data_IF_618113469541
#
_entry.id   IF_618113469541
#
_cell.length_a   1.000
_cell.length_b   1.000
_cell.length_c   1.000
_cell.angle_alpha   90.00
_cell.angle_beta   90.00
_cell.angle_gamma   90.00
#
_symmetry.space_group_name_H-M   'P 1'
#
loop_
_entity.id
_entity.type
_entity.pdbx_description
1 polymer ?
#
# COMPACT_ATOMS: atom_id res chain seq x y z
N UNK A 1 -14.95 18.32 -41.61
CA UNK A 1 -14.15 16.90 -41.54
C UNK A 1 -13.22 16.63 -40.17
N UNK A 2 -13.45 15.94 -39.16
CA UNK A 2 -12.37 15.78 -38.13
C UNK A 2 -11.41 14.95 -38.40
N UNK A 3 -9.91 15.48 -38.26
CA UNK A 3 -9.10 14.27 -38.62
C UNK A 3 -9.23 13.56 -36.98
N UNK A 4 -9.34 12.47 -36.64
CA UNK A 4 -9.16 11.15 -35.52
C UNK A 4 -7.64 11.41 -35.52
N UNK A 5 -6.86 12.37 -34.36
CA UNK A 5 -5.76 11.43 -33.72
C UNK A 5 -5.89 10.96 -33.12
N UNK A 6 -5.38 9.84 -33.29
CA UNK A 6 -5.33 8.18 -32.45
C UNK A 6 -4.65 8.92 -31.41
N UNK A 7 -5.22 8.91 -30.22
CA UNK A 7 -4.58 9.26 -28.55
C UNK A 7 -3.82 7.48 -28.40
N UNK A 8 -2.31 7.31 -28.26
CA UNK A 8 -1.94 6.25 -28.30
C UNK A 8 -1.92 6.94 -26.39
N UNK A 9 -2.90 5.89 -26.03
CA UNK A 9 -2.66 5.22 -24.10
C UNK A 9 -1.09 4.56 -23.95
N UNK A 10 -0.23 5.39 -23.46
CA UNK A 10 0.92 4.80 -22.96
C UNK A 10 0.49 4.12 -21.73
N UNK A 11 -0.45 2.78 -21.84
CA UNK A 11 -0.73 2.13 -21.24
C UNK A 11 0.66 0.70 -21.33
N UNK A 12 1.68 1.26 -20.82
CA UNK A 12 2.94 0.18 -20.43
C UNK A 12 2.02 -0.98 -19.74
N UNK A 13 1.45 -1.87 -20.48
CA UNK A 13 1.21 -3.20 -20.27
C UNK A 13 2.46 -3.99 -19.73
N UNK A 14 2.65 -4.43 -18.17
CA UNK A 14 3.35 -5.36 -18.30
C UNK A 14 2.88 -6.81 -18.48
N UNK A 15 3.74 -6.85 -19.63
CA UNK A 15 3.87 -8.76 -19.94
C UNK A 15 5.05 -8.78 -18.84
N UNK A 16 4.74 -9.02 -17.48
CA UNK A 16 5.92 -10.10 -17.27
C UNK A 16 4.20 -11.05 -17.23
N UNK A 17 5.04 -11.83 -18.26
CA UNK A 17 4.88 -13.58 -17.51
C UNK A 17 5.76 -14.46 -16.97
N UNK A 18 5.79 -13.85 -16.00
CA UNK A 18 5.74 -14.51 -14.58
C UNK A 18 4.67 -15.29 -13.83
N UNK A 19 4.97 -16.52 -13.76
CA UNK A 19 4.11 -17.54 -13.51
C UNK A 19 3.16 -16.42 -12.84
N UNK A 20 2.36 -16.43 -12.71
CA UNK A 20 1.47 -15.10 -11.76
C UNK A 20 1.15 -16.31 -10.48
N UNK A 21 1.90 -16.29 -9.12
CA UNK A 21 0.86 -17.11 -8.15
C UNK A 21 -0.12 -17.38 -8.02
N UNK A 22 -0.97 -18.54 -7.95
CA UNK A 22 -2.25 -18.67 -7.88
C UNK A 22 -2.64 -17.91 -6.40
N UNK A 23 -3.40 -17.49 -5.70
CA UNK A 23 -3.12 -16.68 -4.35
C UNK A 23 -3.96 -18.13 -3.68
N UNK A 24 -3.08 -18.32 -2.57
CA UNK A 24 -3.15 -19.49 -1.70
C UNK A 24 -4.39 -19.30 -1.05
N UNK A 25 -4.81 -20.78 -0.97
CA UNK A 25 -6.50 -21.23 -0.19
C UNK A 25 -5.87 -21.09 1.29
N UNK A 26 -6.47 -20.51 2.26
CA UNK A 26 -6.60 -20.41 3.85
C UNK A 26 -7.57 -20.77 4.52
N UNK A 27 -7.15 -21.52 5.67
CA UNK A 27 -8.17 -22.26 6.60
C UNK A 27 -8.40 -21.51 7.75
N UNK A 28 -9.42 -20.37 7.34
CA UNK A 28 -9.63 -19.39 8.55
C UNK A 28 -10.13 -19.98 9.63
N UNK A 29 -10.18 -21.30 9.76
CA UNK A 29 -10.40 -22.14 11.51
C UNK A 29 -9.66 -21.70 12.13
N UNK A 30 -8.05 -21.19 11.86
CA UNK A 30 -7.16 -21.19 12.17
C UNK A 30 -6.80 -20.05 12.82
N UNK A 31 -7.67 -19.12 12.66
CA UNK A 31 -7.51 -17.59 13.08
C UNK A 31 -7.81 -17.25 14.67
N UNK A 32 -8.06 -18.25 15.24
CA UNK A 32 -8.55 -18.65 16.43
C UNK A 32 -7.95 -19.98 17.19
N UNK A 33 -7.73 -19.73 18.18
CA UNK A 33 -7.09 -21.05 18.83
C UNK A 33 -7.60 -21.09 19.96
N UNK A 34 -6.95 -22.15 21.13
CA UNK A 34 -7.31 -22.12 21.89
C UNK A 34 -6.72 -22.15 22.83
N UNK A 35 -6.39 -20.84 24.14
CA UNK A 35 -5.77 -19.93 24.96
C UNK A 35 -5.67 -21.14 26.01
N UNK A 36 -4.10 -20.61 26.50
CA UNK A 36 -3.63 -21.60 27.94
C UNK A 36 -4.28 -21.51 28.79
N UNK A 37 -5.77 -20.48 28.83
CA UNK A 37 -6.53 -20.23 30.02
C UNK A 37 -7.82 -21.46 29.50
N UNK A 38 -8.52 -22.32 30.23
CA UNK A 38 -9.33 -23.20 29.83
C UNK A 38 -10.92 -22.65 29.94
N UNK A 39 -11.27 -22.99 28.63
CA UNK A 39 -12.43 -22.45 27.78
C UNK A 39 -12.49 -21.17 27.25
N UNK A 40 -10.76 -20.54 26.94
CA UNK A 40 -10.88 -19.23 26.54
C UNK A 40 -10.29 -19.71 25.52
N UNK A 41 -10.24 -18.56 23.96
CA UNK A 41 -9.99 -18.68 22.64
C UNK A 41 -8.66 -17.55 22.68
N UNK A 42 -8.24 -17.36 21.75
CA UNK A 42 -6.80 -16.11 21.26
C UNK A 42 -6.57 -16.22 19.68
N UNK A 43 -6.68 -14.98 19.25
CA UNK A 43 -6.14 -14.94 17.74
C UNK A 43 -4.66 -15.61 17.84
N UNK A 44 -4.77 -16.26 16.87
CA UNK A 44 -3.68 -16.99 16.23
C UNK A 44 -3.02 -15.93 15.27
N UNK A 45 -2.41 -14.78 15.63
CA UNK A 45 -1.31 -13.35 15.27
C UNK A 45 -0.68 -14.36 14.15
N UNK A 46 0.04 -15.43 14.20
CA UNK A 46 1.40 -15.99 13.42
C UNK A 46 0.47 -16.46 11.53
N UNK A 47 -0.91 -16.84 11.99
CA UNK A 47 -1.34 -17.01 10.88
C UNK A 47 -2.09 -16.10 9.97
N UNK A 48 -2.52 -15.11 11.35
CA UNK A 48 -3.17 -13.81 10.94
C UNK A 48 -2.21 -13.21 9.55
N UNK A 49 -0.90 -13.03 10.23
CA UNK A 49 0.10 -12.83 9.97
C UNK A 49 0.71 -13.45 8.50
N UNK A 50 0.66 -14.66 8.30
CA UNK A 50 1.06 -15.24 7.18
C UNK A 50 0.14 -14.80 6.08
N UNK A 51 -1.26 -15.10 6.62
CA UNK A 51 -2.45 -14.53 5.30
C UNK A 51 -2.80 -13.12 5.00
N UNK A 52 -2.01 -12.44 5.86
CA UNK A 52 -1.75 -10.73 5.52
C UNK A 52 -0.36 -10.81 4.79
N UNK A 53 0.61 -11.36 4.78
CA UNK A 53 1.44 -11.77 3.84
C UNK A 53 1.30 -12.25 2.64
N UNK A 54 0.59 -13.17 2.23
CA UNK A 54 -0.20 -13.41 1.38
C UNK A 54 -1.00 -12.65 0.83
N UNK A 55 -1.83 -11.65 1.16
CA UNK A 55 -2.70 -11.32 0.54
C UNK A 55 -1.91 -9.99 0.04
N UNK A 56 -0.69 -9.33 0.85
CA UNK A 56 0.07 -8.14 0.52
C UNK A 56 1.21 -8.38 -0.89
N UNK A 57 1.14 -9.38 -0.75
CA UNK A 57 1.64 -9.76 -2.60
C UNK A 57 0.99 -9.78 -3.31
N UNK A 58 -0.14 -9.85 -3.44
CA UNK A 58 -1.87 -9.71 -4.40
C UNK A 58 -2.12 -8.39 -3.98
N UNK A 59 -2.61 -7.80 -3.09
CA UNK A 59 -3.46 -6.62 -3.22
C UNK A 59 -2.58 -5.09 -2.30
N UNK A 60 -1.59 -5.42 -2.29
CA UNK A 60 -0.69 -4.64 -1.12
C UNK A 60 -0.29 -3.35 -2.06
N UNK A 61 -0.48 -3.73 -3.48
CA UNK A 61 -0.33 -2.14 -4.68
C UNK A 61 -1.27 -2.25 -5.38
N UNK A 62 -1.53 -0.96 -5.88
CA UNK A 62 -2.57 -0.75 -6.83
C UNK A 62 -1.92 -0.73 -8.95
N UNK A 63 -2.44 -1.36 -9.69
CA UNK A 63 -3.83 -2.52 -9.33
C UNK A 63 -3.20 -4.00 -8.56
N UNK A 64 -4.16 -4.17 -8.37
CA UNK A 64 -4.14 -5.81 -7.32
C UNK A 64 -3.77 -7.03 -8.77
N UNK A 65 -2.79 -7.66 -8.06
CA UNK A 65 -2.29 -8.27 -9.07
C UNK A 65 -2.54 -10.06 -9.27
N UNK A 66 -4.23 -10.11 -9.25
CA UNK A 66 -5.28 -11.46 -9.46
C UNK A 66 -5.03 -11.85 -10.50
N UNK A 67 -4.77 -13.11 -11.28
CA UNK A 67 -5.20 -13.88 -12.26
C UNK A 67 -6.58 -13.95 -12.62
N UNK A 68 -7.50 -14.14 -11.65
CA UNK A 68 -8.93 -14.42 -11.87
C UNK A 68 -9.97 -13.59 -11.02
N UNK A 69 -10.69 -13.25 -11.26
CA UNK A 69 -11.76 -12.74 -10.34
C UNK A 69 -12.52 -13.66 -9.14
N UNK A 70 -12.42 -14.90 -9.12
CA UNK A 70 -12.46 -16.10 -8.26
C UNK A 70 -11.02 -15.57 -7.02
N UNK A 71 -10.09 -15.33 -7.51
CA UNK A 71 -9.00 -15.19 -6.11
C UNK A 71 -9.09 -13.75 -6.00
N UNK A 72 -9.36 -12.84 -6.41
CA UNK A 72 -9.84 -11.67 -6.09
C UNK A 72 -11.43 -11.89 -5.10
N UNK A 73 -12.00 -12.34 -5.26
CA UNK A 73 -12.99 -12.44 -4.41
C UNK A 73 -12.95 -13.14 -3.29
N UNK A 74 -11.95 -14.57 -3.43
CA UNK A 74 -11.32 -14.81 -2.41
C UNK A 74 -10.34 -14.32 -1.19
N UNK A 75 -9.49 -13.49 -1.51
CA UNK A 75 -9.25 -12.70 -1.09
C UNK A 75 -10.19 -11.22 -0.15
N UNK A 76 -10.99 -10.66 -0.65
CA UNK A 76 -11.77 -9.99 -0.53
C UNK A 76 -12.80 -10.35 0.73
N UNK A 77 -13.30 -12.10 0.47
CA UNK A 77 -14.07 -12.83 1.75
C UNK A 77 -13.07 -13.09 2.78
N UNK A 78 -11.73 -13.04 2.82
CA UNK A 78 -10.87 -13.03 3.78
C UNK A 78 -10.74 -11.84 4.66
N UNK A 79 -10.40 -10.67 3.72
CA UNK A 79 -9.70 -9.69 4.49
C UNK A 79 -11.31 -9.16 4.92
N UNK A 80 -12.53 -9.40 4.93
CA UNK A 80 -13.41 -8.81 5.16
C UNK A 80 -13.88 -9.80 6.85
N UNK A 81 -13.16 -11.26 6.87
CA UNK A 81 -13.08 -11.95 7.97
C UNK A 81 -12.09 -11.58 8.94
N UNK A 82 -10.74 -11.18 8.63
CA UNK A 82 -10.02 -10.76 9.40
C UNK A 82 -10.36 -9.20 9.97
N UNK A 83 -10.67 -8.33 8.86
CA UNK A 83 -11.26 -7.04 9.62
C UNK A 83 -12.48 -7.05 11.04
N UNK A 84 -13.42 -7.96 10.13
CA UNK A 84 -14.16 -7.92 11.43
C UNK A 84 -13.50 -8.78 13.07
N UNK A 85 -12.46 -9.75 12.89
CA UNK A 85 -12.26 -10.23 13.92
C UNK A 85 -11.09 -9.36 14.76
N UNK A 86 -10.35 -8.46 13.90
CA UNK A 86 -9.52 -7.10 14.41
C UNK A 86 -10.57 -6.47 15.06
N UNK A 87 -11.26 -5.59 14.81
CA UNK A 87 -12.19 -4.52 14.82
C UNK A 87 -13.00 -5.43 16.05
N UNK A 88 -13.29 -6.55 16.75
CA UNK A 88 -13.64 -7.19 18.35
C UNK A 88 -12.40 -6.83 18.96
N UNK A 89 -11.29 -7.18 18.60
CA UNK A 89 -10.32 -7.00 19.33
C UNK A 89 -10.17 -6.15 19.87
N UNK A 90 -10.24 -4.56 18.92
CA UNK A 90 -9.64 -3.21 19.29
C UNK A 90 -10.65 -3.01 19.92
N UNK A 91 -12.11 -3.20 19.80
CA UNK A 91 -12.85 -2.65 20.54
C UNK A 91 -12.89 -3.07 22.42
N UNK A 92 -11.83 -4.41 22.68
CA UNK A 92 -11.89 -4.59 24.20
C UNK A 92 -10.37 -3.63 24.62
N UNK A 93 -9.30 -4.04 23.76
CA UNK A 93 -8.35 -3.19 23.92
C UNK A 93 -7.41 -2.78 22.51
N UNK A 94 -7.72 -1.28 22.20
CA UNK A 94 -6.69 -0.80 20.96
C UNK A 94 -5.09 -0.92 21.53
N UNK A 95 -4.85 -1.60 20.89
CA UNK A 95 -2.83 -1.79 21.02
C UNK A 95 -2.54 -1.47 19.21
N UNK A 96 -1.12 -1.27 19.10
CA UNK A 96 -0.58 -1.07 17.89
C UNK A 96 -0.59 -2.22 17.11
N UNK A 97 -0.60 -3.41 17.15
CA UNK A 97 -0.50 -4.87 16.53
C UNK A 97 -1.48 -4.67 15.89
N UNK A 98 -2.66 -4.34 16.59
CA UNK A 98 -4.16 -5.17 16.16
C UNK A 98 -4.32 -3.50 14.98
N UNK A 99 -3.98 -3.11 15.57
CA UNK A 99 -4.03 -1.35 14.33
C UNK A 99 -3.65 -1.31 13.28
N UNK A 100 -2.52 -1.81 13.26
CA UNK A 100 -1.59 -1.37 12.32
C UNK A 100 -1.78 -2.91 11.36
N UNK A 101 -2.28 -3.62 11.57
CA UNK A 101 -2.66 -5.09 11.14
C UNK A 101 -4.39 -5.03 10.12
N UNK A 102 -4.98 -4.28 10.86
CA UNK A 102 -6.18 -3.60 10.08
C UNK A 102 -6.36 -2.58 9.38
N UNK A 103 -5.44 -1.26 10.21
CA UNK A 103 -4.93 -0.34 8.64
C UNK A 103 -4.47 -0.90 7.34
N UNK A 104 -3.73 -2.37 7.52
CA UNK A 104 -3.09 -2.93 6.41
C UNK A 104 -4.18 -3.40 5.20
N UNK A 105 -5.14 -4.45 6.42
CA UNK A 105 -6.23 -5.10 5.68
C UNK A 105 -7.18 -3.92 4.80
N UNK A 106 -7.45 -3.18 5.55
CA UNK A 106 -8.29 -2.03 4.78
C UNK A 106 -7.49 -1.21 3.33
N UNK A 107 -6.50 -1.11 3.60
CA UNK A 107 -5.60 -0.49 2.31
C UNK A 107 -5.40 -1.47 1.15
N UNK A 108 -5.34 -3.06 1.56
CA UNK A 108 -5.78 -4.15 0.94
C UNK A 108 -7.07 -4.33 0.20
N UNK A 109 -7.74 -4.05 0.66
CA UNK A 109 -9.26 -3.56 0.62
C UNK A 109 -9.81 -2.68 0.02
N UNK A 110 -9.34 -1.46 0.01
CA UNK A 110 -9.68 -0.36 -0.40
C UNK A 110 -9.00 -0.42 -2.14
N UNK A 111 -7.48 -1.38 -2.23
CA UNK A 111 -7.13 -1.80 -3.68
C UNK A 111 -8.20 -2.54 -4.37
N UNK A 112 -8.74 -3.47 -3.70
CA UNK A 112 -9.64 -4.53 -4.31
C UNK A 112 -11.16 -3.70 -4.29
N UNK A 113 -11.33 -2.61 -4.44
CA UNK A 113 -12.59 -1.91 -4.29
C UNK A 113 -13.80 -2.01 -3.54
N UNK A 114 -13.51 -2.36 -2.07
CA UNK A 114 -14.32 -3.06 -1.22
C UNK A 114 -14.55 -1.83 -0.47
N UNK A 115 -16.28 -1.49 -0.47
CA UNK A 115 -16.44 -0.62 0.23
C UNK A 115 -15.69 0.13 1.24
N UNK A 116 -16.07 1.70 1.68
CA UNK A 116 -15.38 1.99 2.84
C UNK A 116 -14.18 2.19 3.40
N UNK A 117 -13.69 0.63 2.84
CA UNK A 117 -12.16 0.27 3.43
C UNK A 117 -11.26 1.47 3.64
N UNK A 118 -11.06 2.29 2.28
CA UNK A 118 -9.78 3.55 2.48
C UNK A 118 -10.35 4.43 3.84
N UNK A 119 -11.76 4.98 4.31
CA UNK A 119 -12.06 5.33 5.36
C UNK A 119 -11.04 4.83 6.52
N UNK A 120 -11.58 3.24 6.39
CA UNK A 120 -11.35 2.64 7.75
C UNK A 120 -9.54 2.59 7.62
N UNK A 121 -9.04 2.48 6.90
CA UNK A 121 -7.39 2.51 6.58
C UNK A 121 -6.96 4.09 7.10
N UNK A 122 -7.63 4.78 6.84
CA UNK A 122 -7.47 6.34 7.31
C UNK A 122 -7.12 6.84 8.73
N UNK A 123 -8.74 5.98 8.83
CA UNK A 123 -9.16 6.60 10.71
C UNK A 123 -7.54 5.73 11.12
N UNK A 124 -7.47 4.39 10.92
CA UNK A 124 -6.83 3.12 11.94
C UNK A 124 -5.29 3.82 11.57
N UNK A 125 -4.64 3.94 10.41
CA UNK A 125 -3.06 4.64 10.87
C UNK A 125 -3.10 5.96 11.90
N UNK A 126 -4.32 6.83 11.51
CA UNK A 126 -4.50 8.01 12.35
C UNK A 126 -4.51 7.94 13.75
N UNK A 127 -5.30 6.47 14.51
CA UNK A 127 -4.80 6.30 15.60
C UNK A 127 -3.96 5.52 16.05
N UNK A 128 -3.28 4.75 15.51
CA UNK A 128 -1.85 4.07 15.31
C UNK A 128 -0.79 4.99 15.36
N UNK A 129 -0.90 6.05 14.68
CA UNK A 129 0.21 7.24 14.76
C UNK A 129 -0.23 8.15 15.80
N UNK A 130 -1.06 8.27 15.99
CA UNK A 130 -1.67 8.95 17.79
C UNK A 130 -1.19 8.19 18.46
N UNK A 131 -0.85 6.78 18.36
CA UNK A 131 0.01 6.18 20.06
C UNK A 131 1.53 5.70 19.85
N UNK A 132 1.46 6.08 18.74
CA UNK A 132 3.07 5.96 17.99
C UNK A 132 3.27 6.75 17.22
N UNK A 133 3.76 7.77 17.30
CA UNK A 133 4.51 8.99 16.39
C UNK A 133 5.37 8.70 15.17
N UNK A 134 6.37 8.10 15.92
CA UNK A 134 7.16 7.85 15.12
C UNK A 134 7.56 6.39 14.52
N UNK A 135 6.52 5.54 15.03
CA UNK A 135 6.83 4.31 13.99
C UNK A 135 7.08 4.27 12.57
N UNK A 136 8.18 3.39 12.03
CA UNK A 136 8.54 3.72 10.63
C UNK A 136 8.09 3.16 9.73
N UNK A 137 6.95 1.79 10.35
CA UNK A 137 6.09 1.38 9.32
C UNK A 137 4.90 1.97 9.00
N UNK A 138 4.14 2.48 10.49
CA UNK A 138 3.17 3.06 9.94
C UNK A 138 3.28 4.40 9.25
N UNK A 139 4.32 5.69 9.41
CA UNK A 139 4.54 6.63 9.06
C UNK A 139 5.10 6.54 7.50
N UNK A 140 5.75 5.25 6.77
CA UNK A 140 5.71 4.72 5.43
C UNK A 140 4.47 4.52 4.88
N UNK A 141 3.22 3.02 5.90
CA UNK A 141 2.27 2.63 4.98
C UNK A 141 1.55 3.62 5.21
N UNK A 142 0.98 4.72 5.95
CA UNK A 142 0.05 5.82 5.65
C UNK A 142 0.48 6.68 4.64
N UNK A 143 2.23 7.01 4.56
CA UNK A 143 2.43 7.94 3.46
C UNK A 143 1.95 7.38 2.33
N UNK A 144 2.55 5.86 2.03
CA UNK A 144 2.65 5.65 0.66
C UNK A 144 0.24 5.74 0.44
N UNK A 145 -0.36 5.17 1.34
CA UNK A 145 -1.82 5.21 1.44
C UNK A 145 -1.98 6.25 1.03
N UNK A 146 -1.76 8.01 1.47
CA UNK A 146 -2.02 9.01 0.98
C UNK A 146 -1.65 9.29 -0.39
N UNK A 147 -0.30 9.04 -0.82
CA UNK A 147 0.31 9.31 -2.08
C UNK A 147 -0.45 8.45 -2.94
N UNK A 148 -1.08 7.26 -3.03
CA UNK A 148 -1.66 6.36 -3.71
C UNK A 148 -2.93 7.20 -3.90
N UNK A 149 -3.67 7.57 -3.14
CA UNK A 149 -5.00 8.05 -3.20
C UNK A 149 -5.40 9.40 -3.30
N UNK A 150 -3.53 9.87 -4.15
CA UNK A 150 -3.86 10.81 -4.94
C UNK A 150 -3.83 12.32 -4.12
N UNK A 151 -3.44 12.46 -2.74
CA UNK A 151 -3.19 12.80 -1.63
C UNK A 151 -1.72 13.32 -0.92
N UNK A 152 -1.27 13.77 -2.04
CA UNK A 152 0.68 13.43 -2.62
C UNK A 152 1.28 14.70 -1.28
N UNK A 153 0.68 16.01 -0.87
CA UNK A 153 0.98 17.02 -0.37
C UNK A 153 0.45 16.41 1.23
N UNK A 154 -0.32 15.33 1.80
CA UNK A 154 -0.54 14.91 2.19
C UNK A 154 0.13 14.03 3.17
N UNK A 155 1.14 13.07 2.07
CA UNK A 155 1.92 11.96 2.17
C UNK A 155 3.07 12.97 3.02
N UNK A 156 3.66 13.44 2.28
CA UNK A 156 4.69 14.36 2.62
C UNK A 156 5.25 14.37 4.22
N UNK A 157 4.81 14.86 5.15
CA UNK A 157 5.16 14.49 6.43
C UNK A 157 5.43 13.21 7.41
N UNK A 158 4.43 12.01 6.41
CA UNK A 158 4.75 10.61 6.96
C UNK A 158 6.20 10.19 6.28
N UNK A 159 6.21 10.33 5.11
CA UNK A 159 7.28 9.87 4.62
C UNK A 159 8.50 10.59 4.67
N UNK A 160 8.58 11.47 5.24
CA UNK A 160 9.77 12.05 5.38
C UNK A 160 10.25 11.42 6.94
N UNK A 161 9.25 11.21 7.53
CA UNK A 161 9.31 10.69 9.10
C UNK A 161 10.10 8.84 8.96
N UNK A 162 9.43 8.44 7.80
CA UNK A 162 10.00 7.13 7.38
C UNK A 162 11.30 7.07 6.99
N UNK A 163 11.76 8.16 5.74
CA UNK A 163 13.20 8.44 5.67
C UNK A 163 14.17 8.67 6.08
N UNK A 164 13.29 9.41 7.61
CA UNK A 164 14.60 9.81 8.74
C UNK A 164 15.16 8.39 9.36
N UNK A 165 14.10 7.82 9.63
CA UNK A 165 14.25 6.73 9.91
C UNK A 165 15.48 5.33 9.49
N UNK A 166 15.90 6.09 8.17
CA UNK A 166 16.38 5.24 6.77
C UNK A 166 16.05 4.06 6.02
N UNK A 167 14.34 4.19 6.12
CA UNK A 167 13.53 3.11 5.47
C UNK A 167 14.20 3.39 4.22
N UNK A 168 14.96 2.21 3.30
CA UNK A 168 14.61 2.30 2.04
C UNK A 168 13.49 2.60 1.24
N UNK A 169 12.38 1.69 1.39
CA UNK A 169 11.35 1.77 0.65
C UNK A 169 10.48 3.26 0.62
N UNK A 170 10.78 4.09 1.23
CA UNK A 170 10.10 5.21 1.71
C UNK A 170 10.44 6.40 0.81
N UNK A 171 11.87 6.30 0.33
CA UNK A 171 12.46 6.94 -0.26
C UNK A 171 12.11 6.93 -2.02
N UNK A 172 11.36 6.68 -2.53
CA UNK A 172 10.62 5.98 -3.97
C UNK A 172 9.23 6.77 -3.71
N UNK A 173 8.36 6.36 -3.01
CA UNK A 173 7.38 7.14 -2.44
C UNK A 173 7.70 8.69 -2.32
N UNK A 174 8.48 9.10 -1.48
CA UNK A 174 8.90 10.62 -1.51
C UNK A 174 9.24 11.18 -2.46
N UNK A 175 10.01 10.73 -3.27
CA UNK A 175 10.06 11.21 -4.98
C UNK A 175 9.67 11.69 -5.12
N UNK A 176 8.43 10.76 -5.40
CA UNK A 176 6.78 10.65 -6.50
C UNK A 176 5.72 11.57 -5.59
N UNK A 177 6.00 11.80 -4.39
CA UNK A 177 5.13 12.47 -3.71
C UNK A 177 5.47 13.91 -4.01
N UNK A 178 7.19 14.08 -3.81
CA UNK A 178 7.44 15.45 -4.35
C UNK A 178 7.71 16.31 -5.48
N UNK A 179 7.38 15.20 -6.55
CA UNK A 179 7.66 15.37 -8.17
C UNK A 179 5.86 15.92 -7.98
N UNK A 180 5.42 15.57 -7.63
CA UNK A 180 3.88 15.85 -7.68
C UNK A 180 3.10 16.80 -7.30
N UNK A 181 3.95 17.38 -5.86
CA UNK A 181 3.94 18.37 -5.47
C UNK A 181 4.37 20.01 -5.69
N UNK A 182 5.22 19.25 -7.12
CA UNK A 182 6.17 20.44 -7.82
C UNK A 182 7.21 20.54 -7.21
N UNK A 183 8.07 19.74 -5.93
CA UNK A 183 9.17 20.14 -5.63
C UNK A 183 10.05 18.62 -6.60
N UNK A 184 10.83 19.55 -7.81
CA UNK A 184 11.39 18.40 -8.50
C UNK A 184 13.39 18.32 -8.12
N UNK A 185 13.61 19.30 -7.35
CA UNK A 185 14.88 19.12 -6.62
C UNK A 185 14.70 17.86 -5.76
N UNK A 186 13.98 18.09 -4.93
CA UNK A 186 13.54 17.26 -3.31
C UNK A 186 13.65 15.32 -4.20
N UNK A 187 12.33 15.50 -5.37
CA UNK A 187 11.94 14.54 -6.22
C UNK A 187 13.56 13.76 -6.54
N UNK A 188 13.95 14.35 -7.18
CA UNK A 188 15.86 13.91 -7.92
C UNK A 188 16.49 13.70 -6.56
N UNK A 189 16.66 14.10 -5.58
CA UNK A 189 17.55 13.84 -4.33
C UNK A 189 17.27 12.87 -3.14
N UNK A 190 15.69 12.14 -3.70
CA UNK A 190 15.38 11.09 -2.85
C UNK A 190 15.50 9.88 -3.82
N UNK A 191 15.34 9.76 -5.20
CA UNK A 191 15.31 9.03 -6.49
C UNK A 191 16.82 8.84 -6.40
N UNK A 192 17.95 9.90 -5.72
CA UNK A 192 19.11 9.29 -6.10
C UNK A 192 19.92 8.38 -4.89
N UNK A 193 18.92 8.38 -3.49
CA UNK A 193 19.44 7.77 -2.28
C UNK A 193 18.74 6.31 -2.93
N UNK A 194 17.60 6.56 -2.98
CA UNK A 194 16.78 5.32 -3.39
C UNK A 194 17.74 4.12 -4.37
N UNK A 195 18.49 4.83 -5.47
CA UNK A 195 18.93 4.01 -6.31
C UNK A 195 20.15 3.80 -5.78
N UNK A 196 20.99 4.24 -4.89
CA UNK A 196 21.56 3.94 -3.87
C UNK A 196 21.74 2.58 -3.06
N UNK A 197 20.24 1.57 -2.89
CA UNK A 197 20.05 0.35 -2.58
C UNK A 197 19.41 0.02 -3.55
N UNK A 198 18.94 0.36 -4.78
CA UNK A 198 18.47 -0.30 -5.43
C UNK A 198 19.18 0.03 -6.85
N UNK A 199 20.51 -0.09 -7.08
CA UNK A 199 21.42 0.00 -8.33
C UNK A 199 20.46 -0.05 -9.58
N UNK A 200 20.10 -1.37 -9.38
CA UNK A 200 19.36 -2.29 -10.70
C UNK A 200 18.05 -1.57 -11.29
N UNK A 201 17.36 -0.50 -10.71
CA UNK A 201 16.20 -0.57 -10.87
C UNK A 201 16.11 0.52 -12.35
N UNK A 202 15.67 -0.14 -13.39
CA UNK A 202 15.81 0.70 -14.31
C UNK A 202 14.62 1.70 -14.67
N UNK A 203 13.60 1.60 -14.22
CA UNK A 203 12.74 2.61 -13.60
C UNK A 203 12.58 3.69 -12.96
N UNK A 204 13.27 3.80 -11.87
CA UNK A 204 13.78 4.57 -11.35
C UNK A 204 15.08 5.05 -11.42
N UNK A 205 15.88 4.99 -12.48
CA UNK A 205 16.81 4.94 -13.10
C UNK A 205 16.26 6.24 -14.49
N UNK A 206 15.64 5.45 -15.04
CA UNK A 206 14.71 6.38 -16.53
C UNK A 206 14.10 7.25 -15.99
N UNK A 207 13.27 7.35 -14.31
CA UNK A 207 12.43 8.50 -14.18
C UNK A 207 13.62 9.74 -13.63
N UNK A 208 14.61 9.01 -12.91
CA UNK A 208 15.71 10.47 -12.55
C UNK A 208 16.38 11.07 -13.61
N UNK A 209 16.73 10.44 -14.72
CA UNK A 209 17.22 10.86 -16.20
C UNK A 209 15.89 11.72 -16.65
N UNK A 210 15.42 11.38 -16.61
CA UNK A 210 13.87 12.61 -17.19
C UNK A 210 13.52 13.67 -16.48
N UNK A 211 13.96 13.23 -14.95
CA UNK A 211 13.64 14.13 -14.35
C UNK A 211 14.74 15.65 -14.36
N UNK A 212 16.08 15.12 -14.49
CA UNK A 212 16.97 15.67 -14.31
C UNK A 212 17.25 16.35 -16.22
N UNK A 213 16.78 15.70 -17.17
CA UNK A 213 16.14 16.63 -18.87
C UNK A 213 15.48 17.63 -18.74
N UNK A 214 14.70 17.58 -17.72
CA UNK A 214 13.14 18.47 -17.42
C UNK A 214 11.91 17.95 -18.86
N UNK A 215 12.37 16.53 -18.94
CA UNK A 215 10.81 15.90 -19.37
C UNK A 215 10.05 14.95 -18.97
N UNK A 216 10.40 14.80 -17.36
CA UNK A 216 9.15 14.27 -16.83
C UNK A 216 7.83 15.53 -16.22
N UNK A 217 7.19 14.91 -16.51
CA UNK A 217 5.96 15.13 -16.35
C UNK A 217 4.46 14.84 -15.74
N UNK A 218 4.15 15.25 -15.25
CA UNK A 218 2.89 14.50 -14.01
C UNK A 218 1.42 14.65 -15.65
N UNK A 219 1.46 13.31 -16.14
CA UNK A 219 0.00 13.11 -16.50
C UNK A 219 -1.14 13.35 -15.55
N UNK A 220 -1.20 14.66 -15.63
CA UNK A 220 -3.12 15.09 -14.94
C UNK A 220 -4.34 14.23 -15.64
N UNK A 221 -5.22 13.40 -15.30
CA UNK A 221 -5.77 12.67 -15.98
C UNK A 221 -6.83 14.68 -16.15
N UNK A 222 -7.54 13.85 -17.25
CA UNK A 222 -8.53 15.09 -17.47
C UNK A 222 -9.53 15.34 -16.58
N UNK A 223 -10.22 16.76 -15.99
CA UNK A 223 -10.95 16.45 -15.08
C UNK A 223 -12.30 15.91 -15.71
N UNK A 224 -12.97 14.97 -14.92
CA UNK A 224 -14.19 14.31 -14.97
C UNK A 224 -15.41 15.77 -14.76
N UNK A 225 -15.18 16.42 -16.53
CA UNK A 225 -16.42 17.32 -16.51
C UNK A 225 -17.95 16.83 -15.88
#
# INVERSE_FOLDING_TARGET
MKTLIRTGLLSLLVSFAANAAEYPQHDMQQIVRPSSESGHYALNLRYIDQVIGDLYGFAGSYPPSFETGTDANRARKEIAALTHILDLGLQSSPDRQLLSRAALLHRMGHNLDMPDSWKKAETLYQKLLAIAPDDLHANYQYGLFLAETGQSSQSLPYLEKATRANYPPAYFTLALAYFATGDANKAKENLQVYLQHNANDKHAKALLDAMEDGRAQIMSAPAKN
#
